data_IF_264293686150
#
_entry.id   IF_264293686150
#
_cell.length_a   1.000
_cell.length_b   1.000
_cell.length_c   1.000
_cell.angle_alpha   90.00
_cell.angle_beta   90.00
_cell.angle_gamma   90.00
#
_symmetry.space_group_name_H-M   'P 1'
#
loop_
_entity.id
_entity.type
_entity.pdbx_description
1 polymer ?
#
# COMPACT_ATOMS: atom_id res chain seq x y z
N UNK A 1 8.58 2.95 -42.34
CA UNK A 1 8.97 3.16 -40.37
C UNK A 1 8.35 2.34 -39.75
N UNK A 2 8.50 1.21 -39.24
CA UNK A 2 7.88 0.40 -38.39
C UNK A 2 7.94 0.88 -37.14
N UNK A 3 6.54 1.29 -36.29
CA UNK A 3 7.06 1.08 -35.35
C UNK A 3 7.29 0.00 -34.24
N UNK A 4 8.28 -0.26 -33.89
CA UNK A 4 8.59 -0.97 -32.52
C UNK A 4 7.13 -0.59 -31.27
N UNK A 5 6.58 -1.28 -31.70
CA UNK A 5 5.56 -1.81 -30.34
C UNK A 5 6.50 -2.23 -29.24
N UNK A 6 6.87 -1.30 -28.38
CA UNK A 6 7.70 -1.95 -27.48
C UNK A 6 6.93 -2.66 -26.18
N UNK A 7 6.94 -4.02 -26.54
CA UNK A 7 6.32 -4.76 -25.53
C UNK A 7 6.52 -4.54 -23.92
N UNK A 8 5.61 -4.37 -23.51
CA UNK A 8 5.27 -3.78 -22.23
C UNK A 8 6.41 -4.68 -21.56
N UNK A 9 6.99 -4.24 -20.47
CA UNK A 9 7.87 -5.38 -19.39
C UNK A 9 7.01 -6.87 -18.62
N UNK A 10 7.11 -7.58 -18.77
CA UNK A 10 6.38 -8.93 -18.04
C UNK A 10 6.24 -8.66 -16.82
N UNK A 11 7.47 -7.80 -15.62
CA UNK A 11 6.92 -7.52 -14.32
C UNK A 11 6.38 -6.10 -14.52
N UNK A 12 5.15 -6.42 -13.79
CA UNK A 12 4.25 -5.31 -12.98
C UNK A 12 5.29 -4.25 -12.12
N UNK A 13 5.77 -5.17 -11.12
CA UNK A 13 6.66 -5.01 -10.15
C UNK A 13 8.12 -5.51 -9.93
N UNK A 14 9.10 -5.04 -10.02
CA UNK A 14 10.46 -5.63 -9.55
C UNK A 14 11.39 -5.02 -8.56
N UNK A 15 11.71 -5.67 -7.31
CA UNK A 15 12.25 -5.62 -6.33
C UNK A 15 13.84 -6.12 -6.20
N UNK A 16 14.70 -5.31 -6.12
CA UNK A 16 15.94 -6.24 -6.03
C UNK A 16 16.73 -5.77 -4.65
N UNK A 17 17.01 -6.28 -3.99
CA UNK A 17 17.84 -6.22 -2.77
C UNK A 17 17.22 -4.74 -2.32
N UNK A 18 16.14 -4.67 -1.89
CA UNK A 18 15.76 -3.19 -1.11
C UNK A 18 15.44 -3.51 0.13
N UNK A 19 16.46 -2.50 0.45
CA UNK A 19 16.23 -2.65 2.21
C UNK A 19 16.00 -1.21 2.66
N UNK A 20 15.96 -0.27 3.52
CA UNK A 20 14.60 0.49 4.12
C UNK A 20 15.78 0.27 5.80
N UNK A 21 16.29 1.77 6.48
CA UNK A 21 16.78 1.76 7.61
C UNK A 21 16.15 3.37 7.93
N UNK A 22 15.25 3.30 9.03
CA UNK A 22 15.54 4.93 9.63
C UNK A 22 16.22 5.22 10.58
N UNK A 23 16.56 6.55 10.42
CA UNK A 23 17.45 7.16 11.66
C UNK A 23 16.77 7.72 12.75
N UNK A 24 17.61 6.60 13.52
CA UNK A 24 16.58 7.25 15.20
C UNK A 24 17.67 8.12 15.74
N UNK A 25 16.70 9.11 16.37
CA UNK A 25 18.06 10.22 17.64
C UNK A 25 17.51 9.73 18.65
N UNK A 26 18.61 9.64 19.69
CA UNK A 26 18.54 9.46 20.93
C UNK A 26 17.74 10.53 21.40
N UNK A 27 18.33 11.47 21.14
CA UNK A 27 18.14 12.39 21.91
C UNK A 27 17.95 14.31 21.71
N UNK A 28 17.13 14.62 21.39
CA UNK A 28 16.53 15.74 20.69
C UNK A 28 17.61 16.95 20.29
N UNK A 29 18.49 16.98 20.84
CA UNK A 29 19.85 17.84 20.04
C UNK A 29 20.74 16.89 19.11
N UNK A 30 20.37 15.86 18.73
CA UNK A 30 21.34 14.71 18.07
C UNK A 30 21.13 15.18 16.42
N UNK A 31 19.74 15.82 16.41
CA UNK A 31 19.10 15.92 14.90
C UNK A 31 19.94 17.25 14.44
N UNK A 32 20.16 18.76 15.15
CA UNK A 32 21.07 19.68 15.20
C UNK A 32 22.66 19.42 14.96
N UNK A 33 22.88 17.92 15.94
CA UNK A 33 25.00 17.88 15.94
C UNK A 33 24.68 17.21 14.94
N UNK A 34 24.06 16.13 14.33
CA UNK A 34 23.92 15.50 13.07
C UNK A 34 23.84 16.82 11.95
N UNK A 35 23.35 17.84 11.82
CA UNK A 35 23.36 18.84 10.74
C UNK A 35 24.13 19.55 10.44
N UNK A 36 24.83 19.88 11.96
CA UNK A 36 26.09 20.65 12.34
C UNK A 36 27.71 19.74 12.29
N UNK A 37 27.81 18.52 12.89
CA UNK A 37 29.00 17.61 12.52
C UNK A 37 28.70 16.54 12.07
N UNK A 38 27.70 16.09 11.21
CA UNK A 38 27.63 14.60 10.61
C UNK A 38 28.28 14.23 10.10
N UNK A 39 29.23 14.78 9.57
CA UNK A 39 30.69 14.69 8.55
C UNK A 39 31.78 14.02 8.94
N UNK A 40 31.50 14.30 10.50
CA UNK A 40 32.67 13.72 11.44
C UNK A 40 32.29 12.51 12.58
N UNK A 41 31.09 12.92 12.86
CA UNK A 41 30.44 11.94 13.83
C UNK A 41 29.01 11.43 13.45
N UNK A 42 29.01 10.45 13.53
CA UNK A 42 27.55 9.81 13.21
C UNK A 42 26.66 10.14 14.35
N UNK A 43 25.21 10.71 14.78
CA UNK A 43 24.44 10.86 16.09
C UNK A 43 23.31 10.22 15.79
N UNK A 44 23.28 9.18 14.98
CA UNK A 44 21.87 8.66 14.93
C UNK A 44 22.10 7.06 15.01
N UNK A 45 21.36 6.46 15.15
CA UNK A 45 21.38 4.62 15.49
C UNK A 45 20.52 4.61 13.81
N UNK A 46 20.83 3.65 12.95
CA UNK A 46 20.02 3.21 11.39
C UNK A 46 19.27 1.60 12.72
N UNK A 47 17.82 1.81 12.36
CA UNK A 47 16.92 1.15 12.38
C UNK A 47 16.45 0.45 11.46
N UNK A 48 17.05 -0.74 11.24
CA UNK A 48 16.48 -1.52 9.31
C UNK A 48 15.39 -1.95 9.66
N UNK A 49 14.45 -1.81 9.04
CA UNK A 49 12.73 -2.35 9.11
C UNK A 49 12.53 -3.11 7.58
N UNK A 50 13.62 -2.88 6.78
CA UNK A 50 13.91 -4.16 5.71
C UNK A 50 14.77 -4.32 5.12
N UNK A 51 15.00 -5.66 5.18
CA UNK A 51 16.56 -5.94 4.72
C UNK A 51 16.65 -6.89 3.54
N UNK A 52 17.52 -6.19 2.52
CA UNK A 52 17.48 -7.62 1.14
C UNK A 52 16.06 -7.90 0.49
N UNK A 53 15.27 -7.20 0.86
CA UNK A 53 13.91 -7.97 -0.59
C UNK A 53 13.79 -7.97 -1.79
N UNK A 54 13.81 -8.87 -2.45
CA UNK A 54 13.59 -9.04 -4.13
C UNK A 54 12.74 -10.03 -4.18
N UNK A 55 11.76 -9.58 -5.18
CA UNK A 55 10.66 -10.30 -5.63
C UNK A 55 10.36 -9.69 -7.17
N UNK A 56 9.59 -10.16 -7.71
CA UNK A 56 8.98 -9.83 -8.79
C UNK A 56 7.47 -9.82 -8.73
N UNK A 57 6.35 -9.31 -9.13
CA UNK A 57 5.13 -9.58 -9.71
C UNK A 57 5.36 -9.17 -10.65
N UNK A 58 4.35 -10.26 -11.48
CA UNK A 58 3.74 -10.08 -13.15
C UNK A 58 2.35 -9.77 -12.71
N UNK A 59 2.36 -9.43 -14.51
CA UNK A 59 1.09 -8.17 -14.78
C UNK A 59 0.03 -9.40 -14.95
N UNK A 60 -0.92 -8.92 -14.21
CA UNK A 60 -2.48 -9.60 -13.84
C UNK A 60 -2.30 -10.52 -12.57
N UNK A 61 -1.31 -10.25 -12.27
CA UNK A 61 -0.98 -11.43 -10.61
C UNK A 61 -1.59 -10.61 -9.21
N UNK A 62 -2.28 -11.91 -8.34
CA UNK A 62 -2.28 -11.08 -7.33
C UNK A 62 -1.68 -11.93 -6.55
N UNK A 63 -1.27 -11.01 -5.29
CA UNK A 63 0.29 -11.30 -4.70
C UNK A 63 -0.46 -10.89 -3.00
N UNK A 64 -0.66 -11.95 -2.10
CA UNK A 64 -0.32 -11.86 -0.68
C UNK A 64 0.67 -11.13 -0.29
N UNK A 65 0.47 -10.70 0.82
CA UNK A 65 1.44 -10.43 1.76
C UNK A 65 1.50 -10.52 3.19
N UNK A 66 1.80 -11.67 4.36
CA UNK A 66 2.08 -11.77 5.19
C UNK A 66 2.84 -11.22 6.55
N UNK A 67 2.77 -11.20 7.66
CA UNK A 67 3.17 -10.70 8.50
C UNK A 67 2.96 -10.25 10.08
N UNK A 68 3.55 -10.43 10.78
CA UNK A 68 3.51 -10.07 12.16
C UNK A 68 3.43 -8.53 11.91
N UNK A 69 2.93 -7.86 13.13
CA UNK A 69 2.93 -5.94 13.03
C UNK A 69 4.34 -5.64 13.84
N UNK A 70 4.64 -4.86 12.55
CA UNK A 70 6.21 -4.06 12.95
C UNK A 70 7.40 -5.10 11.82
N UNK A 71 6.88 -6.37 10.87
CA UNK A 71 7.71 -7.14 10.34
C UNK A 71 7.70 -6.22 8.96
N UNK A 72 7.49 -4.73 8.69
CA UNK A 72 7.95 -4.42 7.52
C UNK A 72 6.90 -4.27 5.99
N UNK A 73 5.85 -4.70 6.40
CA UNK A 73 4.60 -4.84 5.63
C UNK A 73 4.16 -3.25 5.31
N UNK A 74 3.70 -2.63 5.55
CA UNK A 74 3.93 -1.18 5.62
C UNK A 74 4.97 -0.63 5.01
N UNK A 75 5.60 -0.52 5.52
CA UNK A 75 7.12 0.29 4.74
C UNK A 75 7.19 -0.08 3.32
N UNK A 76 7.26 -1.84 2.95
CA UNK A 76 7.56 -2.02 2.00
C UNK A 76 6.19 -1.35 1.00
N UNK A 77 4.67 -1.19 1.22
CA UNK A 77 4.27 -0.36 0.52
C UNK A 77 4.39 0.87 0.10
N UNK A 78 4.80 1.56 1.36
CA UNK A 78 5.13 2.66 0.88
C UNK A 78 6.35 2.82 0.04
N UNK A 79 7.04 2.04 0.18
CA UNK A 79 8.24 2.19 -0.60
C UNK A 79 7.87 2.12 -2.37
N UNK A 80 7.02 1.01 -2.72
CA UNK A 80 6.10 0.47 -4.02
C UNK A 80 4.87 1.56 -4.49
N UNK A 81 4.49 2.53 -3.76
CA UNK A 81 3.81 3.51 -3.72
C UNK A 81 5.07 4.78 -4.56
N UNK A 82 5.91 4.77 -4.10
CA UNK A 82 7.06 5.83 -4.13
C UNK A 82 7.01 6.78 -3.17
N UNK A 83 6.31 6.77 -1.96
CA UNK A 83 6.42 7.63 -0.81
C UNK A 83 7.42 7.66 -0.13
N UNK A 84 7.88 6.69 -0.21
CA UNK A 84 9.62 6.42 0.63
C UNK A 84 10.51 5.93 -0.60
N UNK A 85 11.85 6.42 -0.65
CA UNK A 85 13.15 5.04 -0.97
C UNK A 85 13.36 4.42 -0.49
N UNK A 86 13.94 3.54 -1.17
CA UNK A 86 14.83 2.52 -0.11
C UNK A 86 16.49 3.00 0.03
N UNK A 87 16.41 2.52 0.76
CA UNK A 87 17.84 3.24 1.45
C UNK A 87 18.95 2.10 0.60
N UNK A 88 18.82 0.98 0.20
CA UNK A 88 19.62 0.50 -0.57
C UNK A 88 18.79 -0.49 -1.82
N UNK A 89 19.42 -0.81 -2.62
CA UNK A 89 18.76 -1.36 -3.86
C UNK A 89 17.75 -0.99 -4.51
N UNK A 90 16.64 -1.83 -5.04
CA UNK A 90 15.88 -0.54 -6.60
C UNK A 90 14.37 -1.19 -6.69
N UNK A 91 13.68 -0.26 -6.45
CA UNK A 91 12.03 -0.77 -6.86
C UNK A 91 11.68 0.25 -7.90
N UNK A 92 11.32 -1.19 -9.32
CA UNK A 92 10.51 -0.63 -10.39
C UNK A 92 9.26 -1.09 -10.59
N UNK A 93 8.18 -0.32 -10.48
CA UNK A 93 7.10 -0.52 -11.43
C UNK A 93 6.62 0.28 -12.00
N UNK A 94 5.86 -0.89 -13.10
CA UNK A 94 6.01 -0.60 -14.76
C UNK A 94 4.22 -0.64 -14.89
N UNK A 95 3.94 0.78 -14.32
CA UNK A 95 1.74 0.84 -14.93
C UNK A 95 1.60 1.94 -13.94
N UNK A 96 0.66 2.12 -14.11
CA UNK A 96 -0.14 3.05 -13.17
C UNK A 96 -0.75 2.56 -11.60
N UNK A 97 -0.28 2.46 -10.45
CA UNK A 97 -0.90 2.52 -9.35
C UNK A 97 -1.60 2.90 -8.86
N UNK A 98 -2.55 2.32 -7.70
CA UNK A 98 -3.62 3.06 -6.88
C UNK A 98 -3.40 2.78 -5.64
N UNK A 99 -3.15 3.12 -4.64
CA UNK A 99 -2.66 2.55 -3.73
C UNK A 99 -4.56 3.15 -2.52
N UNK A 100 -5.14 2.27 -2.18
CA UNK A 100 -6.63 2.40 -1.74
C UNK A 100 -6.09 3.53 -0.29
N UNK A 101 -5.15 2.68 0.74
CA UNK A 101 -5.47 3.40 1.69
C UNK A 101 -4.63 4.53 1.95
N UNK A 102 -3.35 4.55 1.13
CA UNK A 102 -2.18 5.33 1.21
C UNK A 102 -2.61 6.90 0.94
N UNK A 103 -3.90 7.34 -0.28
CA UNK A 103 -4.51 8.15 -0.22
C UNK A 103 -5.19 8.98 0.63
N UNK A 104 -6.00 8.69 1.75
CA UNK A 104 -6.69 9.34 2.48
C UNK A 104 -5.71 9.74 3.67
N UNK A 105 -4.27 9.42 3.33
CA UNK A 105 -3.62 9.88 4.22
C UNK A 105 -3.21 11.64 4.21
N UNK A 106 -3.28 12.00 2.56
CA UNK A 106 -2.40 12.42 1.83
C UNK A 106 -3.69 13.74 1.88
N UNK A 107 -5.23 13.45 2.31
CA UNK A 107 -6.22 14.72 2.06
C UNK A 107 -6.14 16.08 3.09
N UNK A 108 -6.36 16.70 2.85
CA UNK A 108 -6.40 18.26 4.08
C UNK A 108 -7.65 17.75 4.62
N UNK A 109 -7.68 18.35 5.45
CA UNK A 109 -9.02 18.48 6.73
C UNK A 109 -9.54 19.87 6.39
N UNK A 110 -8.82 21.07 6.28
CA UNK A 110 -9.27 22.35 5.53
C UNK A 110 -10.43 22.57 4.37
N UNK A 111 -9.72 21.39 3.45
CA UNK A 111 -10.33 21.75 1.69
C UNK A 111 -11.16 20.47 1.93
N UNK A 112 -12.46 20.85 1.07
CA UNK A 112 -13.92 20.17 0.30
C UNK A 112 -13.09 18.79 0.22
N UNK A 113 -14.29 17.81 0.06
CA UNK A 113 -13.86 16.36 -0.60
C UNK A 113 -14.19 16.66 -2.08
N UNK A 114 -14.38 17.87 -2.40
CA UNK A 114 -14.32 17.96 -3.90
C UNK A 114 -12.98 18.38 -4.68
N UNK A 115 -11.80 19.36 -3.92
CA UNK A 115 -10.66 19.58 -4.03
C UNK A 115 -10.04 18.57 -3.57
N UNK A 116 -10.21 17.66 -2.73
CA UNK A 116 -9.24 16.88 -1.91
C UNK A 116 -9.35 15.41 -3.60
N UNK A 117 -10.62 15.42 -3.55
CA UNK A 117 -10.31 14.33 -4.94
C UNK A 117 -9.94 15.17 -6.04
N UNK A 118 -9.53 16.02 -6.33
CA UNK A 118 -9.23 17.29 -7.54
C UNK A 118 -7.83 16.82 -6.76
N UNK A 119 -7.07 17.00 -5.98
CA UNK A 119 -5.46 16.62 -5.48
C UNK A 119 -5.33 15.33 -5.29
N UNK A 120 -6.18 14.54 -5.17
CA UNK A 120 -6.24 12.70 -4.63
C UNK A 120 -5.69 12.47 -6.45
N UNK A 121 -6.51 12.47 -7.55
CA UNK A 121 -6.61 11.90 -8.61
C UNK A 121 -5.09 12.60 -9.11
N UNK A 122 -5.13 13.78 -9.04
CA UNK A 122 -3.58 14.51 -9.46
C UNK A 122 -2.18 13.62 -9.10
N UNK A 123 -2.33 13.03 -7.88
CA UNK A 123 -1.54 12.56 -6.91
C UNK A 123 -1.43 10.97 -8.29
N UNK A 124 -2.81 10.61 -8.51
CA UNK A 124 -2.73 9.11 -9.30
C UNK A 124 -2.64 9.35 -10.40
N UNK A 125 -1.67 10.72 -11.01
CA UNK A 125 -1.39 10.70 -12.23
C UNK A 125 -2.54 10.87 -12.95
N UNK A 126 -3.47 11.64 -13.39
CA UNK A 126 -4.44 11.86 -13.55
C UNK A 126 -4.68 13.28 -14.22
N UNK A 127 -5.15 13.93 -15.40
CA UNK A 127 -4.86 15.08 -15.46
C UNK A 127 -6.36 16.12 -14.78
N UNK A 128 -6.03 17.25 -14.93
CA UNK A 128 -7.15 18.11 -14.38
C UNK A 128 -8.63 17.97 -15.11
N UNK A 129 -8.51 17.99 -16.20
CA UNK A 129 -9.90 17.58 -17.16
C UNK A 129 -10.28 16.64 -16.98
N UNK A 130 -9.47 14.95 -16.45
CA UNK A 130 -10.09 13.84 -16.44
C UNK A 130 -10.69 13.95 -15.43
N UNK A 131 -10.15 14.39 -14.07
CA UNK A 131 -10.31 14.43 -12.96
C UNK A 131 -12.02 14.97 -12.66
N UNK A 132 -12.41 16.16 -13.49
CA UNK A 132 -13.16 16.59 -13.59
C UNK A 132 -14.36 16.05 -13.85
N UNK A 133 -13.90 15.32 -14.95
CA UNK A 133 -14.75 14.31 -15.62
C UNK A 133 -15.00 13.63 -14.99
N UNK A 134 -14.55 12.82 -14.12
CA UNK A 134 -15.05 11.76 -13.19
C UNK A 134 -15.69 11.97 -11.74
N UNK A 135 -15.78 13.14 -11.40
CA UNK A 135 -16.38 13.95 -10.30
C UNK A 135 -17.66 13.40 -10.04
N UNK A 136 -18.48 13.10 -11.62
CA UNK A 136 -19.37 12.82 -10.79
C UNK A 136 -20.10 11.68 -10.29
N UNK A 137 -19.04 10.09 -10.59
CA UNK A 137 -19.38 8.90 -10.69
C UNK A 137 -18.33 8.81 -9.33
N UNK A 138 -17.10 9.56 -9.03
CA UNK A 138 -16.49 9.42 -7.86
C UNK A 138 -17.47 9.43 -6.74
N UNK A 139 -18.32 11.17 -7.01
CA UNK A 139 -19.30 11.34 -5.82
C UNK A 139 -20.55 10.33 -5.25
N UNK A 140 -21.08 9.59 -6.67
CA UNK A 140 -22.22 8.48 -6.50
C UNK A 140 -21.47 7.29 -6.05
N UNK A 141 -20.76 6.97 -6.42
CA UNK A 141 -19.76 5.80 -5.69
C UNK A 141 -19.09 6.33 -4.09
N UNK A 142 -18.77 7.24 -3.57
CA UNK A 142 -18.22 7.46 -2.41
C UNK A 142 -19.67 7.80 -1.66
N UNK A 143 -21.04 7.91 -1.78
CA UNK A 143 -21.91 7.76 -1.44
C UNK A 143 -21.76 9.14 0.01
N UNK A 144 -21.57 9.80 -0.32
CA UNK A 144 -21.19 10.99 0.91
C UNK A 144 -21.97 12.01 0.58
N UNK A 145 -23.31 12.00 -0.38
CA UNK A 145 -23.81 13.04 -0.29
C UNK A 145 -23.27 14.52 -0.56
N UNK A 146 -24.38 15.71 0.37
CA UNK A 146 -24.10 16.78 0.55
C UNK A 146 -22.61 17.52 1.25
N UNK A 147 -22.31 16.47 1.62
CA UNK A 147 -20.86 16.44 2.38
C UNK A 147 -19.61 16.68 1.41
N UNK A 148 -20.09 16.35 0.20
CA UNK A 148 -18.58 16.23 -0.66
C UNK A 148 -18.28 18.06 -1.36
N UNK A 149 -18.94 19.17 -0.68
CA UNK A 149 -18.94 20.42 -0.73
C UNK A 149 -18.19 20.79 0.38
N UNK A 150 -18.08 20.07 1.24
CA UNK A 150 -18.11 20.63 2.50
C UNK A 150 -16.31 20.11 2.90
N UNK A 151 -15.93 20.54 4.00
CA UNK A 151 -14.61 20.75 4.57
C UNK A 151 -14.18 19.63 5.28
N UNK A 152 -13.23 18.83 4.60
CA UNK A 152 -12.84 17.49 4.90
C UNK A 152 -13.09 17.38 6.45
N UNK A 153 -12.39 18.10 7.47
CA UNK A 153 -12.51 17.93 8.74
C UNK A 153 -13.89 17.91 9.38
N UNK A 154 -15.17 17.90 8.73
CA UNK A 154 -16.42 17.50 9.12
C UNK A 154 -16.68 15.83 9.00
N UNK A 155 -15.71 15.31 8.03
CA UNK A 155 -15.96 14.13 7.77
C UNK A 155 -15.80 12.86 8.81
N UNK A 156 -16.55 11.74 8.80
CA UNK A 156 -16.40 11.01 9.29
C UNK A 156 -15.20 10.50 9.06
N UNK A 157 -14.46 9.06 9.74
CA UNK A 157 -13.13 8.41 8.83
C UNK A 157 -13.65 7.21 8.04
N UNK A 158 -15.07 7.25 7.93
CA UNK A 158 -15.50 6.21 7.57
C UNK A 158 -15.69 7.25 5.87
N UNK A 159 -16.43 8.57 6.19
CA UNK A 159 -16.62 9.40 4.63
C UNK A 159 -14.73 9.62 4.24
N UNK A 160 -14.10 9.88 4.92
CA UNK A 160 -12.67 9.66 4.30
C UNK A 160 -12.67 8.62 3.70
N UNK A 161 -12.57 7.56 3.81
CA UNK A 161 -12.03 6.52 3.44
C UNK A 161 -13.07 6.23 2.16
N UNK A 162 -14.23 6.24 2.23
CA UNK A 162 -15.14 6.54 1.06
C UNK A 162 -14.62 6.84 -0.05
N UNK A 163 -14.87 8.15 0.59
CA UNK A 163 -13.64 9.21 -0.90
C UNK A 163 -12.36 8.20 -1.62
N UNK A 164 -11.68 8.08 -0.84
CA UNK A 164 -10.03 7.68 -1.11
C UNK A 164 -10.26 6.31 -2.01
N UNK A 165 -11.25 5.75 -1.72
CA UNK A 165 -11.33 4.73 -2.25
C UNK A 165 -12.04 5.21 -3.72
N UNK A 166 -13.08 5.47 -3.68
CA UNK A 166 -14.10 6.17 -5.15
C UNK A 166 -13.23 6.71 -5.88
N UNK A 167 -11.72 7.82 -5.18
CA UNK A 167 -10.90 8.34 -6.17
C UNK A 167 -9.79 7.14 -6.93
N UNK A 168 -9.70 6.16 -6.32
CA UNK A 168 -8.58 5.32 -6.73
C UNK A 168 -9.63 4.27 -7.39
N UNK A 169 -10.64 3.79 -7.12
CA UNK A 169 -11.46 2.83 -7.83
C UNK A 169 -11.88 4.07 -9.19
N UNK A 170 -11.86 5.06 -9.51
CA UNK A 170 -12.20 5.86 -10.98
C UNK A 170 -11.01 6.35 -11.32
N UNK A 171 -9.31 5.91 -10.92
CA UNK A 171 -8.36 5.49 -11.88
C UNK A 171 -7.87 4.54 -12.62
N UNK A 172 -7.52 4.87 -14.08
CA UNK A 172 -7.53 3.84 -14.80
C UNK A 172 -5.61 3.05 -14.23
N UNK A 173 -6.36 2.31 -13.42
CA UNK A 173 -4.81 1.84 -12.33
C UNK A 173 -4.48 0.40 -13.54
N UNK A 174 -3.31 0.40 -13.31
CA UNK A 174 -2.56 -1.10 -14.03
C UNK A 174 -2.42 -2.23 -12.73
N UNK A 175 -2.31 -1.51 -11.67
CA UNK A 175 -1.38 -2.14 -10.20
C UNK A 175 -2.11 -1.39 -9.23
N UNK A 176 -3.45 -1.92 -8.24
CA UNK A 176 -3.90 -2.31 -6.91
C UNK A 176 -3.01 -2.45 -5.76
N UNK A 177 -2.98 -1.62 -4.95
CA UNK A 177 -2.10 -1.76 -3.43
C UNK A 177 -3.63 -1.92 -2.81
N UNK A 178 -4.14 -2.85 -2.08
CA UNK A 178 -4.66 -2.82 -0.69
C UNK A 178 -4.19 -3.23 0.57
N UNK A 179 -4.52 -2.15 1.34
CA UNK A 179 -4.15 -2.66 2.70
C UNK A 179 -5.22 -2.58 3.68
N UNK A 180 -5.52 -3.85 4.56
CA UNK A 180 -5.83 -4.36 5.48
C UNK A 180 -7.32 -3.63 5.78
N UNK A 181 -7.37 -1.95 5.78
CA UNK A 181 -8.23 -0.99 6.24
C UNK A 181 -9.39 -1.13 5.55
N UNK A 182 -9.89 -2.48 4.38
CA UNK A 182 -11.11 -2.91 4.01
C UNK A 182 -11.98 -2.72 4.87
N UNK A 183 -12.35 -3.02 6.10
CA UNK A 183 -13.26 -2.58 6.83
C UNK A 183 -13.81 -1.34 7.10
N UNK A 184 -13.38 -0.38 6.01
CA UNK A 184 -14.02 0.66 6.37
C UNK A 184 -15.42 0.96 5.39
N UNK A 185 -16.47 1.42 6.41
CA UNK A 185 -17.46 1.70 6.32
C UNK A 185 -18.78 1.06 6.77
N UNK A 186 -19.98 0.85 6.50
CA UNK A 186 -20.56 0.01 6.84
C UNK A 186 -20.75 -1.30 5.55
N UNK A 187 -21.80 -2.56 5.95
CA UNK A 187 -21.47 -3.68 5.17
C UNK A 187 -21.70 -3.02 3.77
N UNK A 188 -22.39 -2.54 3.61
CA UNK A 188 -22.74 -2.26 1.88
C UNK A 188 -21.88 -1.69 1.00
N UNK A 189 -21.01 -0.76 1.67
CA UNK A 189 -19.77 -0.33 1.24
C UNK A 189 -19.00 -1.38 1.04
N UNK A 190 -18.45 -1.64 1.54
CA UNK A 190 -17.66 -2.95 2.21
C UNK A 190 -17.66 -3.99 1.11
N UNK A 191 -18.95 -4.22 0.46
CA UNK A 191 -19.74 -5.51 -0.84
C UNK A 191 -19.05 -5.07 -1.76
N UNK A 192 -19.61 -3.28 -1.82
CA UNK A 192 -19.05 -2.73 -3.04
C UNK A 192 -17.86 -2.70 -3.13
N UNK A 193 -16.83 -2.15 -2.36
CA UNK A 193 -15.29 -2.05 -2.19
C UNK A 193 -14.71 -4.09 -2.79
N UNK A 194 -15.21 -4.78 -2.33
CA UNK A 194 -14.90 -6.04 -2.61
C UNK A 194 -15.19 -6.51 -4.08
N UNK A 195 -16.34 -5.99 -4.52
CA UNK A 195 -16.78 -6.51 -6.11
C UNK A 195 -16.24 -5.67 -6.74
N UNK A 196 -15.64 -4.45 -6.75
CA UNK A 196 -14.70 -3.58 -7.23
C UNK A 196 -13.23 -4.44 -7.28
N UNK A 197 -13.10 -4.82 -6.55
CA UNK A 197 -11.33 -5.40 -6.32
C UNK A 197 -11.31 -6.89 -6.95
N UNK A 198 -12.83 -7.55 -7.15
CA UNK A 198 -13.15 -8.88 -7.57
C UNK A 198 -12.81 -8.75 -8.88
N UNK A 199 -13.68 -7.56 -9.50
CA UNK A 199 -13.21 -7.10 -10.86
C UNK A 199 -12.23 -6.58 -11.51
N UNK A 200 -11.05 -6.01 -10.84
CA UNK A 200 -10.19 -5.47 -11.40
C UNK A 200 -8.89 -6.51 -10.94
N UNK A 201 -9.39 -8.06 -10.40
CA UNK A 201 -8.35 -8.84 -10.08
C UNK A 201 -8.45 -9.54 -11.45
N UNK A 202 -9.21 -9.74 -12.67
CA UNK A 202 -9.60 -10.31 -13.65
C UNK A 202 -8.34 -9.62 -14.47
N UNK A 203 -7.69 -8.52 -14.32
CA UNK A 203 -7.14 -8.11 -15.97
C UNK A 203 -6.07 -6.99 -14.62
N UNK A 204 -6.24 -6.98 -13.86
CA UNK A 204 -5.20 -6.08 -12.99
C UNK A 204 -4.11 -6.51 -12.16
N UNK A 205 -3.30 -6.04 -11.95
CA UNK A 205 -2.23 -6.47 -11.19
C UNK A 205 -2.51 -6.29 -9.46
N UNK A 206 -2.41 -6.99 -8.19
CA UNK A 206 -3.10 -6.63 -6.84
C UNK A 206 -2.18 -7.32 -6.03
N UNK A 207 -1.62 -5.84 -5.38
CA UNK A 207 -0.78 -6.63 -3.97
C UNK A 207 -1.87 -6.35 -2.98
N UNK A 208 -2.47 -7.49 -2.17
CA UNK A 208 -3.22 -7.25 -0.92
C UNK A 208 -2.21 -7.41 0.65
N UNK A 209 -2.24 -6.67 1.35
CA UNK A 209 -1.75 -6.91 2.80
C UNK A 209 -3.57 -6.78 3.59
N UNK A 210 -3.67 -8.72 4.29
CA UNK A 210 -4.53 -9.07 5.22
C UNK A 210 -4.21 -9.81 6.47
N UNK A 211 -4.91 -9.89 7.54
CA UNK A 211 -5.17 -10.68 8.23
C UNK A 211 -5.60 -11.75 7.63
N UNK A 212 -6.58 -11.43 6.72
CA UNK A 212 -7.54 -12.40 6.30
C UNK A 212 -6.67 -13.72 5.31
N UNK A 213 -6.55 -14.40 6.26
CA UNK A 213 -5.57 -15.63 5.73
C UNK A 213 -6.81 -16.48 4.05
N UNK A 214 -7.70 -16.48 4.89
CA UNK A 214 -8.26 -17.70 4.23
C UNK A 214 -8.58 -16.81 3.00
N UNK A 215 -9.14 -15.33 3.12
CA UNK A 215 -9.14 -14.55 1.91
C UNK A 215 -7.84 -14.65 0.90
N UNK A 216 -7.54 -14.53 1.54
CA UNK A 216 -5.61 -14.42 0.69
C UNK A 216 -5.63 -15.57 0.04
N UNK A 217 -5.54 -16.94 0.89
CA UNK A 217 -5.34 -18.06 0.16
C UNK A 217 -6.55 -18.44 -1.13
N UNK A 218 -7.48 -18.11 -1.01
CA UNK A 218 -8.45 -18.24 -2.31
C UNK A 218 -8.28 -17.40 -3.59
N UNK A 219 -8.01 -15.87 -2.88
CA UNK A 219 -7.72 -14.54 -4.37
C UNK A 219 -5.95 -14.21 -5.09
N UNK A 220 -5.27 -15.18 -3.70
CA UNK A 220 -3.88 -14.62 -5.03
C UNK A 220 -3.56 -15.57 -5.07
N UNK A 221 -2.39 -15.56 -6.10
CA UNK A 221 -2.01 -16.45 -6.98
C UNK A 221 -0.44 -17.00 -6.24
N UNK A 222 0.48 -16.28 -5.31
CA UNK A 222 1.15 -16.12 -4.50
C UNK A 222 0.75 -15.47 -3.09
N UNK A 223 1.52 -15.97 -2.39
CA UNK A 223 2.00 -15.33 -0.49
C UNK A 223 2.90 -14.93 -0.36
N UNK A 224 3.37 -13.97 -0.10
CA UNK A 224 4.84 -13.38 0.44
C UNK A 224 4.97 -13.27 2.19
N UNK A 225 5.33 -14.40 2.85
CA UNK A 225 5.63 -13.95 3.98
C UNK A 225 6.85 -12.98 4.43
N UNK A 226 6.74 -11.67 5.13
CA UNK A 226 7.53 -10.95 5.51
C UNK A 226 7.60 -11.19 7.33
N UNK A 227 8.77 -11.61 7.35
CA UNK A 227 9.54 -11.72 9.38
C UNK A 227 10.52 -10.68 9.35
N UNK A 228 11.12 -10.37 10.05
CA UNK A 228 11.60 -9.23 10.46
C UNK A 228 12.46 -8.31 9.67
N UNK A 229 11.63 -8.06 8.92
CA UNK A 229 11.81 -7.35 7.19
C UNK A 229 12.49 -7.82 6.65
N UNK A 230 12.83 -9.09 6.59
CA UNK A 230 13.27 -9.74 5.50
C UNK A 230 11.89 -11.21 4.77
N UNK A 231 12.00 -11.08 3.74
CA UNK A 231 11.20 -12.44 2.84
C UNK A 231 11.51 -13.53 3.44
N UNK A 232 10.64 -13.97 4.32
CA UNK A 232 11.19 -15.69 4.86
C UNK A 232 10.32 -16.59 3.53
N UNK A 233 9.87 -16.53 3.24
CA UNK A 233 9.25 -17.34 1.98
C UNK A 233 8.11 -16.48 1.38
N UNK A 234 8.10 -16.92 0.17
CA UNK A 234 7.30 -16.49 -1.45
C UNK A 234 7.08 -17.53 -2.22
N UNK A 235 5.41 -17.98 -1.97
CA UNK A 235 5.34 -19.16 -3.11
C UNK A 235 3.85 -19.34 -2.92
N UNK A 236 3.35 -20.80 -3.46
CA UNK A 236 2.22 -21.03 -3.27
C UNK A 236 0.99 -20.62 -1.97
N UNK A 237 -0.44 -20.23 -2.35
CA UNK A 237 -0.77 -19.30 -1.19
C UNK A 237 -1.36 -20.20 0.55
N UNK A 238 -1.59 -21.73 0.42
CA UNK A 238 -1.54 -22.75 1.28
C UNK A 238 -0.17 -23.21 1.84
N UNK A 239 0.58 -23.37 1.21
CA UNK A 239 1.69 -23.48 2.24
C UNK A 239 2.66 -22.73 2.91
N UNK A 240 2.67 -21.25 2.23
CA UNK A 240 2.82 -19.87 3.06
C UNK A 240 2.33 -19.55 3.91
N UNK A 241 0.95 -19.94 3.76
CA UNK A 241 -0.38 -19.03 5.07
C UNK A 241 -0.03 -20.52 6.21
N UNK A 242 0.08 -21.78 5.49
CA UNK A 242 0.50 -22.88 7.07
C UNK A 242 1.40 -22.52 7.70
N UNK A 243 2.59 -22.49 6.91
CA UNK A 243 3.99 -21.95 7.65
C UNK A 243 4.31 -21.20 8.32
N UNK A 244 3.38 -20.37 7.89
CA UNK A 244 3.11 -18.51 8.60
C UNK A 244 2.19 -18.79 10.30
N UNK A 245 0.94 -19.81 9.77
CA UNK A 245 0.25 -20.19 11.14
C UNK A 245 0.97 -20.85 12.01
N UNK A 246 1.75 -21.96 11.59
CA UNK A 246 2.66 -22.54 12.78
C UNK A 246 3.53 -22.01 13.48
N UNK A 247 4.05 -20.80 12.95
CA UNK A 247 5.05 -20.30 13.38
C UNK A 247 4.62 -19.13 14.12
N UNK A 248 3.54 -18.57 14.26
CA UNK A 248 2.50 -18.00 14.67
C UNK A 248 2.09 -18.08 16.01
N UNK A 249 1.73 -19.73 15.98
CA UNK A 249 0.90 -19.96 17.11
C UNK A 249 2.02 -20.72 17.79
N UNK A 250 3.28 -21.08 17.30
CA UNK A 250 3.91 -21.46 17.99
C UNK A 250 4.89 -20.23 19.35
N UNK A 251 4.69 -19.60 18.57
CA UNK A 251 5.72 -18.20 19.24
C UNK A 251 4.64 -17.52 20.48
N UNK A 252 3.08 -17.53 20.18
CA UNK A 252 2.09 -16.89 21.11
C UNK A 252 1.99 -18.27 22.30
N UNK A 253 2.16 -19.30 22.27
CA UNK A 253 2.35 -20.53 23.07
C UNK A 253 3.65 -20.30 23.99
N UNK A 254 4.67 -20.23 23.60
CA UNK A 254 6.05 -19.86 23.99
C UNK A 254 5.91 -18.22 24.89
N UNK A 255 5.38 -17.09 24.57
CA UNK A 255 5.21 -16.14 25.03
C UNK A 255 4.29 -16.11 26.49
N UNK A 256 2.85 -17.19 26.21
CA UNK A 256 2.03 -17.43 26.98
C UNK A 256 2.68 -18.40 28.41
N UNK A 257 3.97 -19.36 28.16
CA UNK A 257 4.31 -19.82 29.20
C UNK A 257 5.77 -19.04 30.14
N UNK A 258 6.25 -17.77 29.74
CA UNK A 258 7.08 -17.09 30.07
C UNK A 258 6.36 -16.34 30.81
N UNK A 259 5.01 -15.84 30.52
CA UNK A 259 4.64 -14.88 31.70
C UNK A 259 3.64 -15.18 32.59
#
# INVERSE_FOLDING_TARGET
MSSEVTALPEAAIECRNAAKAFQLYLRRNDQLAQALFGWWKQFYKEHWVLQDITFQVKRGECIGIVGRNGAGKTTLLQILCGITQPTRGTVSVNGRLAPILALGSAFDGSLTGRENAMIGGAILGLKRKEIEARLPSIVEFAEIGMFFDQPMKLYSSGMVARLAFAICAHVDADILIVDEALSVGDEFFAAKCQKFIDDFAKTGTIIVVSHGLDSLAHMCSRVMWIDEGRVREFGEPKTVIEHYRATVNAADAAEEEAA
#
